data_IF_051364127862
#
_entry.id   IF_051364127862
#
_cell.length_a   1.000
_cell.length_b   1.000
_cell.length_c   1.000
_cell.angle_alpha   90.00
_cell.angle_beta   90.00
_cell.angle_gamma   90.00
#
_symmetry.space_group_name_H-M   'P 1'
#
loop_
_entity.id
_entity.type
_entity.pdbx_description
1 polymer ?
#
# COMPACT_ATOMS: atom_id res chain seq x y z
N UNK A 1 44.07 12.65 -14.36
CA UNK A 1 43.30 12.33 -12.83
C UNK A 1 44.01 11.31 -12.18
N UNK A 2 43.50 11.07 -10.84
CA UNK A 2 43.78 10.30 -9.78
C UNK A 2 42.37 9.25 -10.04
N UNK A 3 41.48 8.04 -9.45
CA UNK A 3 42.59 7.01 -9.26
C UNK A 3 41.40 5.88 -8.73
N UNK A 4 41.30 4.68 -8.56
CA UNK A 4 42.04 3.73 -7.69
C UNK A 4 42.11 2.16 -8.11
N UNK A 5 42.74 1.66 -8.42
CA UNK A 5 42.59 -0.03 -8.38
C UNK A 5 44.11 -0.49 -7.61
N UNK A 6 43.66 -1.49 -6.75
CA UNK A 6 45.25 -2.41 -5.84
C UNK A 6 45.03 -3.73 -6.10
N UNK A 7 45.86 -4.31 -6.79
CA UNK A 7 45.99 -5.50 -6.17
C UNK A 7 46.74 -6.12 -5.76
N UNK A 8 47.30 -7.07 -5.29
CA UNK A 8 48.09 -7.53 -4.02
C UNK A 8 48.48 -8.63 -4.61
N UNK A 9 50.15 -8.78 -4.69
CA UNK A 9 50.66 -10.36 -4.77
C UNK A 9 51.28 -11.00 -4.14
N UNK A 10 51.22 -12.43 -3.63
CA UNK A 10 51.71 -12.91 -2.77
C UNK A 10 53.03 -13.11 -2.02
N UNK A 11 53.51 -12.93 -1.11
CA UNK A 11 54.93 -13.09 -0.98
C UNK A 11 55.26 -14.11 -0.67
N UNK A 12 56.95 -14.35 -1.42
CA UNK A 12 57.47 -15.56 -1.42
C UNK A 12 58.38 -16.44 -0.54
N UNK A 13 58.46 -17.61 -0.93
CA UNK A 13 59.19 -18.28 -0.56
C UNK A 13 60.76 -18.19 -0.30
N UNK A 14 61.49 -18.05 0.42
CA UNK A 14 62.95 -17.95 0.65
C UNK A 14 63.94 -19.44 0.37
N UNK A 15 64.52 -20.01 0.04
CA UNK A 15 65.31 -21.44 -0.04
C UNK A 15 66.00 -21.37 1.22
N UNK A 16 66.23 -22.40 2.07
CA UNK A 16 67.60 -22.77 2.69
C UNK A 16 67.53 -24.09 3.10
N UNK A 17 68.85 -24.79 2.78
CA UNK A 17 69.22 -25.63 2.30
C UNK A 17 69.28 -27.17 3.24
N UNK A 18 69.61 -28.51 2.46
CA UNK A 18 69.53 -29.68 3.12
C UNK A 18 70.58 -29.50 3.75
N UNK A 19 70.15 -29.50 5.29
CA UNK A 19 71.17 -30.96 6.18
C UNK A 19 70.88 -31.47 7.35
N UNK A 20 70.75 -32.55 7.78
CA UNK A 20 70.28 -33.67 8.75
C UNK A 20 68.60 -33.79 8.56
N UNK A 21 68.53 -34.54 7.66
CA UNK A 21 67.10 -35.24 7.87
C UNK A 21 66.63 -36.41 8.99
N UNK A 22 66.18 -35.79 10.00
CA UNK A 22 66.00 -36.69 11.88
C UNK A 22 64.73 -37.31 11.12
N UNK A 23 64.63 -38.49 10.48
CA UNK A 23 63.87 -39.09 10.32
C UNK A 23 62.91 -40.13 11.00
N UNK A 24 62.91 -39.79 11.87
CA UNK A 24 62.33 -40.17 13.77
C UNK A 24 61.54 -39.92 14.15
N UNK A 25 61.60 -38.12 14.43
CA UNK A 25 60.10 -37.37 14.73
C UNK A 25 58.96 -37.45 13.93
N UNK A 26 59.12 -37.17 12.92
CA UNK A 26 57.61 -36.64 12.09
C UNK A 26 56.82 -37.83 12.30
N UNK A 27 57.22 -38.85 12.37
CA UNK A 27 56.36 -40.09 11.94
C UNK A 27 55.39 -40.43 13.46
N UNK A 28 56.34 -39.91 14.91
CA UNK A 28 55.24 -40.02 15.81
C UNK A 28 54.57 -38.55 15.91
N UNK A 29 55.06 -37.49 15.59
CA UNK A 29 54.22 -36.36 15.62
C UNK A 29 52.89 -36.87 15.02
N UNK A 30 52.67 -37.36 13.47
CA UNK A 30 51.88 -37.05 12.64
C UNK A 30 50.88 -38.17 13.23
N UNK A 31 51.58 -39.85 13.41
CA UNK A 31 50.65 -40.21 14.25
C UNK A 31 50.00 -39.89 15.79
N UNK A 32 50.56 -39.23 16.50
CA UNK A 32 49.83 -38.13 17.59
C UNK A 32 48.47 -37.73 17.52
N UNK A 33 49.16 -36.62 16.09
CA UNK A 33 48.09 -35.52 15.38
C UNK A 33 46.48 -36.77 14.97
N UNK A 34 47.11 -37.64 14.21
CA UNK A 34 45.62 -38.25 14.15
C UNK A 34 45.32 -39.42 14.68
N UNK A 35 46.02 -40.07 15.76
CA UNK A 35 45.04 -40.38 17.42
C UNK A 35 44.32 -39.56 18.34
N UNK A 36 45.01 -38.08 18.10
CA UNK A 36 44.55 -37.18 18.87
C UNK A 36 43.17 -36.54 17.98
N UNK A 37 42.94 -35.94 16.79
CA UNK A 37 41.93 -35.86 15.92
C UNK A 37 41.04 -36.88 15.90
N UNK A 38 40.94 -38.16 15.78
CA UNK A 38 40.44 -39.49 16.22
C UNK A 38 39.67 -39.18 17.60
N UNK A 39 40.44 -39.45 18.51
CA UNK A 39 39.80 -39.39 19.78
C UNK A 39 39.21 -37.84 19.88
N UNK A 40 39.28 -36.68 19.44
CA UNK A 40 38.23 -36.26 19.64
C UNK A 40 36.80 -36.21 18.90
N UNK A 41 36.95 -37.05 17.46
CA UNK A 41 35.79 -37.13 16.56
C UNK A 41 34.86 -38.57 17.15
N UNK A 42 35.33 -39.09 18.14
CA UNK A 42 35.45 -40.43 18.47
C UNK A 42 34.69 -40.16 20.13
N UNK A 43 34.88 -38.70 20.28
CA UNK A 43 34.24 -38.64 21.57
C UNK A 43 32.68 -38.48 21.72
N UNK A 44 32.01 -38.87 23.01
CA UNK A 44 30.77 -39.03 23.23
C UNK A 44 30.55 -37.69 22.79
N UNK A 45 30.60 -36.52 23.34
CA UNK A 45 29.68 -35.22 23.06
C UNK A 45 29.82 -35.01 21.56
N UNK A 46 30.97 -35.16 20.40
CA UNK A 46 30.58 -34.75 19.54
C UNK A 46 29.87 -35.60 18.09
N UNK A 47 29.34 -37.08 19.18
CA UNK A 47 28.88 -37.91 18.14
C UNK A 47 27.17 -37.90 19.08
N UNK A 48 27.25 -37.20 19.80
CA UNK A 48 25.77 -37.06 20.38
C UNK A 48 24.80 -35.87 20.36
N UNK A 49 26.24 -34.24 20.21
CA UNK A 49 25.53 -33.24 19.50
C UNK A 49 24.67 -32.73 18.53
N UNK A 50 24.72 -33.87 17.26
CA UNK A 50 24.53 -33.58 15.95
C UNK A 50 23.46 -34.21 16.12
N UNK A 51 22.32 -35.42 17.13
CA UNK A 51 21.00 -35.87 17.00
C UNK A 51 20.66 -34.74 18.62
N UNK A 52 21.27 -34.62 19.31
CA UNK A 52 20.70 -33.25 20.22
C UNK A 52 20.07 -32.20 19.23
N UNK A 53 20.97 -31.31 18.50
CA UNK A 53 20.54 -30.50 17.53
C UNK A 53 19.41 -31.17 16.70
N UNK A 54 19.26 -31.79 16.21
CA UNK A 54 18.45 -32.35 15.09
C UNK A 54 17.25 -32.73 15.97
N UNK A 55 16.69 -33.40 17.55
CA UNK A 55 15.96 -33.19 18.44
C UNK A 55 15.46 -31.43 18.42
N UNK A 56 16.20 -31.06 18.56
CA UNK A 56 16.01 -29.42 18.94
C UNK A 56 15.48 -28.74 17.98
N UNK A 57 15.65 -28.70 16.83
CA UNK A 57 15.09 -28.26 15.75
C UNK A 57 13.77 -29.08 15.22
N UNK A 58 13.66 -30.02 15.38
CA UNK A 58 12.70 -30.90 15.24
C UNK A 58 11.28 -30.28 16.24
N UNK A 59 11.88 -30.03 17.78
CA UNK A 59 10.71 -29.52 18.33
C UNK A 59 10.47 -27.86 18.36
N UNK A 60 11.69 -27.14 17.80
CA UNK A 60 11.32 -26.04 17.28
C UNK A 60 10.33 -25.88 16.55
N UNK A 61 10.71 -26.57 15.14
CA UNK A 61 10.23 -26.78 13.52
C UNK A 61 8.49 -27.09 14.37
N UNK A 62 8.40 -28.20 15.23
CA UNK A 62 6.86 -28.83 15.55
C UNK A 62 6.28 -27.48 16.33
N UNK A 63 6.74 -27.06 17.44
CA UNK A 63 6.04 -25.76 18.31
C UNK A 63 6.18 -25.01 17.44
N UNK A 64 6.72 -24.06 16.18
CA UNK A 64 6.46 -23.25 15.52
C UNK A 64 5.43 -23.43 14.16
N UNK A 65 4.87 -24.71 13.69
CA UNK A 65 3.86 -25.17 13.19
C UNK A 65 2.56 -25.22 13.77
N UNK A 66 2.56 -26.07 14.76
CA UNK A 66 1.71 -25.48 16.54
C UNK A 66 1.40 -24.29 16.24
N UNK A 67 2.14 -23.42 16.24
CA UNK A 67 1.68 -21.66 16.42
C UNK A 67 1.36 -20.84 15.07
N UNK A 68 2.09 -21.54 13.83
CA UNK A 68 1.77 -21.04 12.91
C UNK A 68 0.49 -21.70 12.14
N UNK A 69 -0.04 -22.79 12.45
CA UNK A 69 -1.17 -23.63 12.13
C UNK A 69 -2.89 -22.35 12.67
N UNK A 70 -2.26 -21.60 14.34
CA UNK A 70 -3.34 -20.79 14.33
C UNK A 70 -3.23 -19.37 14.31
N UNK A 71 -2.07 -18.94 13.04
CA UNK A 71 -2.44 -17.56 12.79
C UNK A 71 -3.56 -17.37 11.43
N UNK A 72 -4.44 -18.40 11.28
CA UNK A 72 -5.38 -18.55 10.55
C UNK A 72 -6.64 -18.90 11.13
N UNK A 73 -6.76 -18.03 12.74
CA UNK A 73 -7.83 -18.15 13.03
C UNK A 73 -8.65 -17.05 12.42
N UNK A 74 -9.56 -17.32 11.49
CA UNK A 74 -10.74 -16.34 11.02
C UNK A 74 -11.61 -15.47 11.79
N UNK A 75 -11.33 -15.98 13.46
CA UNK A 75 -12.36 -15.51 13.98
C UNK A 75 -11.89 -13.88 14.40
N UNK A 76 -10.82 -13.38 14.32
CA UNK A 76 -10.01 -12.09 14.48
C UNK A 76 -9.93 -10.80 13.59
N UNK A 77 -11.35 -11.23 12.31
CA UNK A 77 -11.73 -10.40 11.71
C UNK A 77 -13.42 -10.30 12.22
N UNK A 78 -13.86 -10.84 13.11
CA UNK A 78 -15.27 -10.62 13.35
C UNK A 78 -15.34 -9.75 14.49
N UNK A 79 -14.44 -9.27 15.23
CA UNK A 79 -14.12 -8.39 15.96
C UNK A 79 -13.99 -6.92 16.01
N UNK A 80 -14.85 -6.09 16.60
CA UNK A 80 -15.08 -4.69 16.94
C UNK A 80 -13.15 -4.12 17.11
N UNK A 81 -13.00 -3.39 16.06
CA UNK A 81 -11.63 -2.67 16.27
C UNK A 81 -11.58 -1.62 17.63
N UNK A 82 -10.73 -1.36 18.20
CA UNK A 82 -10.80 -0.03 19.40
C UNK A 82 -10.75 1.17 18.93
N UNK A 83 -10.68 0.81 17.65
CA UNK A 83 -10.82 2.74 16.53
C UNK A 83 -12.07 2.19 15.94
N UNK A 84 -13.31 1.55 16.08
CA UNK A 84 -14.39 1.60 15.05
C UNK A 84 -15.46 2.39 16.84
N UNK A 85 -16.46 3.33 16.38
CA UNK A 85 -16.84 4.11 16.83
C UNK A 85 -18.52 2.76 17.47
N UNK A 86 -18.13 3.55 18.74
CA UNK A 86 -18.74 2.16 19.48
C UNK A 86 -20.41 2.20 19.71
N UNK A 87 -20.79 3.54 19.68
CA UNK A 87 -22.67 3.29 19.45
C UNK A 87 -22.73 3.17 17.86
N UNK A 88 -22.01 2.86 17.31
CA UNK A 88 -22.12 1.87 16.21
C UNK A 88 -22.13 0.34 15.85
N UNK A 89 -21.29 0.13 16.88
CA UNK A 89 -21.37 -1.67 17.24
C UNK A 89 -22.30 -2.42 16.84
N UNK A 90 -23.65 -1.94 17.59
CA UNK A 90 -25.04 -2.94 17.47
C UNK A 90 -25.10 -3.13 15.68
N UNK A 91 -24.93 -2.28 15.40
CA UNK A 91 -25.35 -1.93 13.60
C UNK A 91 -24.22 -2.46 12.85
N UNK A 92 -23.27 -2.96 13.35
CA UNK A 92 -22.33 -3.93 12.40
C UNK A 92 -22.31 -4.68 12.09
N UNK A 93 -22.86 -5.50 11.22
CA UNK A 93 -23.10 -6.83 10.54
C UNK A 93 -22.22 -7.19 9.86
N UNK A 94 -21.55 -8.58 9.64
CA UNK A 94 -20.98 -9.21 8.62
C UNK A 94 -21.60 -9.81 7.68
N UNK A 95 -21.53 -9.49 6.64
CA UNK A 95 -21.93 -10.55 5.28
C UNK A 95 -20.87 -11.17 4.75
N UNK A 96 -20.80 -12.55 4.26
CA UNK A 96 -19.99 -13.22 3.62
C UNK A 96 -20.85 -12.98 2.03
N UNK A 97 -20.08 -12.41 1.21
CA UNK A 97 -19.97 -11.87 0.03
C UNK A 97 -18.77 -12.27 -1.02
N UNK A 98 -19.17 -13.34 -1.97
CA UNK A 98 -18.52 -13.69 -2.72
C UNK A 98 -18.25 -12.50 -3.66
N UNK A 99 -17.05 -12.60 -4.13
CA UNK A 99 -16.92 -11.53 -5.27
C UNK A 99 -16.29 -11.83 -6.49
N UNK A 100 -16.90 -11.28 -7.52
CA UNK A 100 -17.12 -11.75 -8.96
C UNK A 100 -15.68 -11.24 -9.33
N UNK A 101 -15.12 -11.05 -10.88
CA UNK A 101 -13.72 -10.56 -11.36
C UNK A 101 -12.93 -11.96 -11.63
N UNK A 102 -13.04 -12.48 -10.86
CA UNK A 102 -11.70 -13.60 -11.18
C UNK A 102 -11.06 -14.08 -12.81
N UNK A 103 -9.81 -13.91 -12.81
CA UNK A 103 -9.35 -13.86 -14.26
C UNK A 103 -9.05 -15.76 -14.18
N UNK A 104 -9.81 -16.54 -15.17
CA UNK A 104 -9.66 -17.90 -15.35
C UNK A 104 -8.19 -17.98 -16.78
N UNK A 105 -7.13 -18.27 -16.52
CA UNK A 105 -6.20 -18.62 -16.89
C UNK A 105 -6.21 -19.81 -17.68
N UNK A 106 -6.43 -20.10 -19.30
CA UNK A 106 -6.05 -21.21 -19.80
C UNK A 106 -4.79 -21.50 -20.66
N UNK A 107 -4.96 -22.67 -21.29
CA UNK A 107 -3.13 -23.32 -21.75
C UNK A 107 -2.73 -22.33 -22.41
N UNK A 108 -3.83 -21.99 -23.45
CA UNK A 108 -2.89 -20.76 -24.62
C UNK A 108 -2.33 -20.07 -23.71
N UNK A 109 -2.05 -19.60 -22.65
CA UNK A 109 -2.13 -18.32 -21.71
C UNK A 109 -2.60 -16.97 -22.08
N UNK A 110 -3.75 -17.11 -22.49
CA UNK A 110 -4.73 -16.09 -22.22
C UNK A 110 -5.61 -15.91 -21.30
N UNK A 111 -6.04 -15.38 -20.78
CA UNK A 111 -7.75 -15.55 -19.92
C UNK A 111 -8.64 -14.55 -20.18
N UNK A 112 -9.88 -15.18 -19.38
CA UNK A 112 -11.06 -14.72 -19.67
C UNK A 112 -11.44 -14.64 -18.04
N UNK A 113 -12.65 -13.75 -17.66
CA UNK A 113 -13.56 -13.72 -16.81
C UNK A 113 -14.54 -14.01 -16.85
N UNK A 114 -15.20 -15.35 -15.98
CA UNK A 114 -16.25 -16.34 -16.43
C UNK A 114 -17.59 -15.45 -15.53
N UNK A 115 -17.39 -14.77 -14.59
CA UNK A 115 -18.47 -14.81 -13.82
C UNK A 115 -18.05 -12.62 -13.71
N UNK A 116 -18.05 -11.78 -14.57
CA UNK A 116 -17.58 -10.23 -15.02
C UNK A 116 -18.95 -10.20 -13.99
N UNK A 117 -18.68 -9.86 -13.04
CA UNK A 117 -20.10 -8.68 -11.89
C UNK A 117 -20.82 -7.69 -12.58
N UNK A 118 -22.02 -7.36 -12.04
CA UNK A 118 -22.27 -5.95 -12.63
C UNK A 118 -21.74 -5.22 -12.01
N UNK A 119 -21.00 -3.87 -12.86
CA UNK A 119 -20.25 -2.71 -12.21
C UNK A 119 -21.38 -1.69 -11.86
N UNK A 120 -21.60 -1.77 -10.82
CA UNK A 120 -22.39 -0.82 -10.18
C UNK A 120 -21.79 0.96 -10.09
N UNK A 121 -20.66 0.42 -9.84
CA UNK A 121 -19.86 2.00 -9.10
C UNK A 121 -18.69 2.63 -10.17
N UNK A 122 -18.40 1.44 -11.14
CA UNK A 122 -16.91 1.87 -12.42
C UNK A 122 -18.13 1.86 -14.06
N UNK A 123 -16.96 2.24 -14.97
CA UNK A 123 -17.56 2.75 -16.11
C UNK A 123 -17.30 4.17 -17.10
N UNK A 124 -17.45 4.30 -17.82
CA UNK A 124 -17.56 5.52 -18.62
C UNK A 124 -18.73 6.57 -17.22
N UNK A 125 -19.01 7.61 -17.27
CA UNK A 125 -19.42 8.85 -16.51
C UNK A 125 -20.91 8.61 -16.81
N UNK A 126 -22.41 8.12 -16.18
CA UNK A 126 -23.48 8.68 -15.76
C UNK A 126 -23.97 9.05 -14.74
N UNK A 127 -25.39 9.19 -14.89
CA UNK A 127 -26.08 9.46 -14.02
C UNK A 127 -26.25 8.44 -12.81
N UNK A 128 -26.65 7.12 -13.00
CA UNK A 128 -27.03 5.89 -12.41
C UNK A 128 -25.44 5.67 -11.49
N UNK A 129 -24.02 5.44 -12.23
CA UNK A 129 -23.12 5.62 -11.45
C UNK A 129 -22.87 6.73 -10.66
N UNK A 130 -23.05 8.03 -10.61
CA UNK A 130 -22.73 9.14 -9.74
C UNK A 130 -23.74 9.17 -8.65
N UNK A 131 -25.86 8.51 -8.53
CA UNK A 131 -26.88 8.09 -7.77
C UNK A 131 -25.65 6.91 -6.94
N UNK A 132 -25.31 6.17 -7.29
CA UNK A 132 -24.64 4.75 -6.69
C UNK A 132 -23.35 5.64 -5.96
N UNK A 133 -22.90 6.30 -6.19
CA UNK A 133 -21.48 6.98 -5.33
C UNK A 133 -21.83 7.68 -4.27
N UNK A 134 -23.26 8.34 -4.41
CA UNK A 134 -23.95 9.29 -3.09
C UNK A 134 -24.59 8.84 -2.55
N UNK A 135 -24.95 7.38 -3.04
CA UNK A 135 -25.78 6.39 -2.06
C UNK A 135 -24.80 6.34 -1.17
N UNK A 136 -23.66 6.05 -1.14
CA UNK A 136 -22.55 5.00 -0.34
C UNK A 136 -21.66 6.21 0.09
N UNK A 137 -21.85 7.58 -0.06
CA UNK A 137 -20.62 8.45 0.64
C UNK A 137 -21.98 9.79 1.20
N UNK A 138 -23.24 10.33 0.77
CA UNK A 138 -24.02 10.30 1.52
C UNK A 138 -23.63 10.68 3.31
N UNK A 139 -24.43 10.97 3.77
CA UNK A 139 -24.35 11.54 5.01
C UNK A 139 -22.63 11.34 6.53
N UNK A 140 -21.84 11.68 5.32
CA UNK A 140 -20.44 11.22 5.92
C UNK A 140 -20.26 11.82 7.25
N UNK A 141 -20.78 13.33 7.42
CA UNK A 141 -20.52 13.94 8.74
C UNK A 141 -21.67 13.93 9.29
N UNK A 142 -22.19 13.47 10.62
CA UNK A 142 -23.09 13.97 11.69
C UNK A 142 -22.75 14.32 12.80
N UNK A 143 -23.97 14.69 13.74
CA UNK A 143 -23.72 14.96 15.11
C UNK A 143 -23.60 13.99 15.80
N UNK A 144 -23.09 13.99 16.78
CA UNK A 144 -22.90 13.10 18.25
C UNK A 144 -23.34 13.78 19.43
N UNK A 145 -23.44 13.23 20.41
CA UNK A 145 -23.90 13.43 22.03
C UNK A 145 -22.20 13.82 22.19
N UNK A 146 -22.15 14.50 23.22
CA UNK A 146 -20.96 14.94 24.74
C UNK A 146 -20.36 13.31 25.20
N UNK A 147 -21.42 12.68 25.37
CA UNK A 147 -20.57 11.58 25.99
C UNK A 147 -19.87 11.05 24.96
N UNK A 148 -20.73 10.35 23.76
CA UNK A 148 -19.82 9.71 22.40
C UNK A 148 -18.82 10.67 21.74
N UNK A 149 -18.27 12.18 22.01
CA UNK A 149 -17.35 12.82 22.06
C UNK A 149 -16.23 12.14 22.58
N UNK A 150 -16.27 12.18 23.90
CA UNK A 150 -15.35 11.80 24.83
C UNK A 150 -14.90 10.47 24.48
N UNK A 151 -15.99 9.67 24.33
CA UNK A 151 -15.53 8.34 24.00
C UNK A 151 -15.13 8.05 22.59
N UNK A 152 -15.13 8.65 21.39
CA UNK A 152 -14.38 8.55 20.02
C UNK A 152 -13.14 9.57 20.36
N UNK A 153 -13.04 10.82 21.21
CA UNK A 153 -11.94 11.45 20.67
C UNK A 153 -11.04 11.77 22.14
N UNK A 154 -11.85 11.18 23.09
CA UNK A 154 -10.88 11.74 24.22
C UNK A 154 -10.91 12.59 24.73
N UNK A 155 -10.58 13.32 26.09
CA UNK A 155 -10.27 14.64 26.42
C UNK A 155 -10.18 16.07 25.81
N UNK A 156 -9.89 16.18 24.46
CA UNK A 156 -9.72 16.85 23.63
C UNK A 156 -11.14 17.06 22.78
N UNK A 157 -12.46 16.11 23.41
CA UNK A 157 -13.64 16.19 22.11
C UNK A 157 -14.03 18.33 22.15
N UNK A 158 -13.65 18.67 23.07
CA UNK A 158 -14.71 20.07 23.02
C UNK A 158 -13.56 20.72 21.36
N UNK A 159 -12.49 20.54 21.14
CA UNK A 159 -12.27 20.68 19.78
C UNK A 159 -13.09 20.72 18.36
N UNK A 160 -13.93 19.34 18.41
CA UNK A 160 -14.94 18.96 17.81
C UNK A 160 -16.17 19.69 17.79
N UNK A 161 -16.42 20.01 18.74
CA UNK A 161 -18.39 21.36 18.91
C UNK A 161 -17.91 22.21 17.96
N UNK A 162 -19.02 22.74 16.71
CA UNK A 162 -19.50 22.99 15.97
C UNK A 162 -20.72 24.38 16.18
N UNK A 163 -19.93 25.55 16.63
CA UNK A 163 -21.45 26.14 17.06
C UNK A 163 -22.40 26.64 16.00
N UNK A 164 -21.83 26.42 14.09
CA UNK A 164 -23.30 26.87 13.48
C UNK A 164 -23.97 25.53 13.22
N UNK A 165 -23.33 24.56 13.94
CA UNK A 165 -24.25 23.18 13.83
C UNK A 165 -25.21 23.06 15.34
N UNK A 166 -24.64 23.50 16.16
CA UNK A 166 -25.31 23.58 17.26
C UNK A 166 -24.92 21.85 18.23
N UNK A 167 -23.15 21.55 18.01
CA UNK A 167 -23.16 20.55 18.24
C UNK A 167 -21.73 19.77 17.87
N UNK A 168 -21.35 18.82 18.86
CA UNK A 168 -20.37 17.66 18.63
C UNK A 168 -20.41 17.04 16.79
N UNK A 169 -19.23 17.02 15.99
CA UNK A 169 -19.45 17.14 14.53
C UNK A 169 -18.52 15.41 14.55
N UNK A 170 -19.12 14.52 13.67
CA UNK A 170 -18.32 12.90 13.89
C UNK A 170 -18.29 12.79 12.24
N UNK A 171 -17.83 11.69 11.95
CA UNK A 171 -17.74 11.11 10.57
C UNK A 171 -17.01 9.73 10.88
N UNK A 172 -17.68 8.49 10.14
CA UNK A 172 -16.83 7.14 9.68
C UNK A 172 -15.62 7.68 8.32
N UNK A 173 -14.87 7.12 9.34
CA UNK A 173 -13.62 7.46 7.92
C UNK A 173 -13.56 6.53 6.36
N UNK A 174 -14.61 5.35 6.64
CA UNK A 174 -14.76 5.07 5.50
C UNK A 174 -15.85 5.57 4.60
N UNK A 175 -16.32 6.49 4.95
CA UNK A 175 -16.96 7.42 3.53
C UNK A 175 -16.06 8.54 3.59
N UNK A 176 -14.94 8.97 4.33
CA UNK A 176 -14.18 10.20 3.92
C UNK A 176 -13.22 9.05 2.63
N UNK A 177 -13.01 8.23 2.86
CA UNK A 177 -12.19 7.69 1.57
C UNK A 177 -12.77 7.56 0.78
N UNK A 178 -14.04 6.79 0.73
CA UNK A 178 -15.07 6.50 -0.64
C UNK A 178 -15.45 7.56 -1.26
N UNK A 179 -15.66 8.91 -0.80
CA UNK A 179 -15.58 10.11 -1.11
C UNK A 179 -14.23 10.29 -2.18
N UNK A 180 -13.42 10.50 -1.24
CA UNK A 180 -12.10 11.03 -2.09
C UNK A 180 -11.69 10.07 -3.16
N UNK A 181 -12.17 8.48 -3.71
CA UNK A 181 -11.86 8.00 -4.24
C UNK A 181 -13.44 8.08 -5.29
N UNK A 182 -14.09 8.10 -4.88
CA UNK A 182 -15.04 9.27 -5.97
C UNK A 182 -14.69 10.77 -6.93
N UNK A 183 -13.74 11.30 -5.70
CA UNK A 183 -12.94 12.52 -6.55
C UNK A 183 -12.28 12.26 -7.46
N UNK A 184 -11.25 11.02 -7.15
CA UNK A 184 -10.28 10.23 -7.95
C UNK A 184 -10.75 10.32 -9.13
N UNK A 185 -12.11 9.13 -9.18
CA UNK A 185 -13.15 8.34 -10.44
C UNK A 185 -13.23 9.48 -11.19
N UNK A 186 -13.98 10.80 -10.80
CA UNK A 186 -14.25 12.05 -11.38
C UNK A 186 -13.39 12.76 -12.02
N UNK A 187 -11.95 12.96 -11.74
CA UNK A 187 -10.79 13.35 -12.08
C UNK A 187 -9.92 12.85 -13.64
N UNK A 188 -10.81 11.68 -13.80
CA UNK A 188 -10.70 10.56 -15.32
C UNK A 188 -11.04 11.31 -16.23
N UNK A 189 -12.62 11.98 -16.19
CA UNK A 189 -13.51 12.12 -16.95
C UNK A 189 -14.01 14.09 -17.07
N UNK A 190 -12.57 14.70 -17.53
CA UNK A 190 -13.09 16.27 -16.71
C UNK A 190 -13.75 16.94 -17.79
N UNK A 191 -13.76 16.14 -19.15
CA UNK A 191 -15.07 16.98 -20.02
C UNK A 191 -16.48 16.44 -19.61
N UNK A 192 -16.86 15.52 -18.67
CA UNK A 192 -17.98 15.07 -17.84
C UNK A 192 -18.04 16.01 -16.36
N UNK A 193 -17.01 15.58 -16.22
CA UNK A 193 -17.02 16.62 -14.24
C UNK A 193 -16.33 17.77 -14.80
N UNK A 194 -16.21 18.87 -15.04
CA UNK A 194 -15.50 19.76 -15.62
C UNK A 194 -14.77 20.65 -14.10
N UNK A 195 -13.28 21.18 -13.49
CA UNK A 195 -12.84 21.58 -12.25
C UNK A 195 -14.10 22.31 -11.46
N UNK A 196 -15.08 23.22 -11.93
CA UNK A 196 -16.20 23.69 -11.80
C UNK A 196 -17.28 23.02 -10.31
N UNK A 197 -17.20 22.16 -11.15
CA UNK A 197 -18.34 21.10 -10.30
C UNK A 197 -17.49 20.81 -8.86
N UNK A 198 -16.87 20.13 -8.97
CA UNK A 198 -15.67 19.44 -7.69
C UNK A 198 -14.13 19.99 -7.89
N UNK A 199 -13.35 21.20 -6.95
CA UNK A 199 -12.25 21.44 -7.36
C UNK A 199 -11.18 20.06 -6.48
N UNK A 200 -11.15 19.16 -7.62
CA UNK A 200 -9.91 18.12 -6.99
C UNK A 200 -8.26 18.47 -7.62
N UNK A 201 -8.04 19.56 -6.82
CA UNK A 201 -6.72 20.07 -6.74
C UNK A 201 -6.54 19.47 -5.40
N UNK A 202 -5.38 18.65 -5.52
CA UNK A 202 -4.52 17.48 -4.67
C UNK A 202 -4.07 18.56 -3.44
N UNK A 203 -5.44 18.43 -2.53
CA UNK A 203 -4.86 19.54 -1.25
C UNK A 203 -3.55 18.72 -0.36
N UNK A 204 -2.97 19.76 -0.91
CA UNK A 204 -1.33 19.59 0.47
C UNK A 204 -1.84 19.20 1.85
N UNK A 205 -1.75 18.08 2.38
CA UNK A 205 -1.08 17.45 3.69
C UNK A 205 -0.14 17.44 4.19
N UNK A 206 -0.12 18.83 5.32
CA UNK A 206 1.62 18.51 5.97
C UNK A 206 1.24 17.84 7.53
N UNK A 207 2.39 17.15 8.11
CA UNK A 207 2.28 17.14 9.50
C UNK A 207 2.47 18.04 10.09
N UNK A 208 1.94 18.01 11.02
CA UNK A 208 2.22 19.19 12.21
C UNK A 208 2.45 18.48 13.88
N UNK A 209 3.27 18.84 14.29
CA UNK A 209 4.14 18.28 15.77
C UNK A 209 3.08 19.02 16.86
N UNK A 210 2.28 20.37 16.56
CA UNK A 210 1.41 20.99 17.40
C UNK A 210 0.04 20.19 17.35
N UNK A 211 -0.02 19.90 16.52
CA UNK A 211 -1.60 18.96 16.18
C UNK A 211 -1.99 17.70 16.75
N UNK A 212 -0.36 17.04 16.32
CA UNK A 212 -0.70 15.38 16.47
C UNK A 212 -0.79 14.73 15.02
N UNK A 213 -1.06 15.32 14.20
CA UNK A 213 -1.90 14.15 12.99
C UNK A 213 -1.80 15.59 11.77
N UNK A 214 -2.05 14.86 10.72
CA UNK A 214 -1.74 15.53 9.13
C UNK A 214 -3.17 16.53 9.37
N UNK A 215 -2.38 17.98 8.49
CA UNK A 215 -3.06 19.15 8.59
C UNK A 215 -3.92 19.65 6.90
N UNK A 216 -4.28 20.15 6.26
CA UNK A 216 -4.80 20.64 5.10
C UNK A 216 -4.23 21.91 5.24
N UNK A 217 -2.99 22.05 4.81
CA UNK A 217 -2.48 23.31 4.49
C UNK A 217 -3.02 24.03 3.09
N UNK A 218 -3.65 24.53 2.24
CA UNK A 218 -4.27 25.12 1.43
C UNK A 218 -3.66 26.11 1.12
N UNK A 219 -2.73 26.83 1.55
CA UNK A 219 -1.89 27.96 1.20
C UNK A 219 -0.47 28.17 0.84
N UNK A 220 0.00 26.80 0.43
CA UNK A 220 1.28 26.03 -0.53
C UNK A 220 0.73 27.17 -1.66
N UNK A 221 2.01 27.67 -2.72
CA UNK A 221 2.10 27.87 -3.68
C UNK A 221 2.10 26.71 -4.45
N UNK A 222 0.83 27.08 -5.58
CA UNK A 222 -0.06 25.63 -6.71
C UNK A 222 0.74 25.90 -7.77
N UNK A 223 0.74 24.97 -8.99
CA UNK A 223 1.29 25.54 -10.38
C UNK A 223 -0.50 25.48 -11.18
N UNK A 224 -1.11 26.70 -11.12
CA UNK A 224 -2.22 27.28 -12.07
C UNK A 224 -1.80 26.92 -13.33
N UNK A 225 -2.94 26.34 -13.95
CA UNK A 225 -2.72 26.62 -15.43
C UNK A 225 -3.39 27.99 -15.82
N UNK A 226 -2.75 29.31 -16.54
CA UNK A 226 -2.88 30.41 -16.43
C UNK A 226 -4.27 30.70 -17.69
N UNK A 227 -5.38 29.90 -17.47
CA UNK A 227 -6.43 30.10 -17.80
C UNK A 227 -7.34 31.93 -18.57
N UNK A 228 -6.01 32.51 -18.59
CA UNK A 228 -6.23 34.21 -19.40
C UNK A 228 -5.53 33.87 -20.57
N UNK A 229 -4.30 33.13 -20.39
CA UNK A 229 -3.77 32.58 -21.76
C UNK A 229 -4.46 31.83 -22.63
N UNK A 230 -5.25 30.81 -21.48
CA UNK A 230 -6.27 30.08 -22.51
C UNK A 230 -7.44 30.39 -23.47
N UNK A 231 -7.96 31.75 -22.69
CA UNK A 231 -9.04 32.16 -23.03
C UNK A 231 -8.74 33.19 -24.30
N UNK A 232 -7.10 34.22 -24.54
CA UNK A 232 -6.29 35.09 -25.20
C UNK A 232 -6.24 33.87 -26.43
N UNK A 233 -6.04 32.82 -26.36
CA UNK A 233 -5.77 31.42 -27.71
C UNK A 233 -6.92 31.06 -28.12
N UNK A 234 -8.11 30.63 -27.39
CA UNK A 234 -9.51 31.05 -27.70
C UNK A 234 -10.43 31.83 -28.20
N UNK A 235 -10.11 32.76 -27.81
CA UNK A 235 -10.53 34.11 -28.46
C UNK A 235 -9.34 34.10 -30.36
N UNK A 236 -8.20 33.83 -30.05
CA UNK A 236 -7.51 33.98 -31.28
C UNK A 236 -8.16 32.85 -32.15
N UNK A 237 -8.51 31.58 -31.83
CA UNK A 237 -8.90 30.65 -32.41
C UNK A 237 -10.39 30.39 -32.95
N UNK A 238 -11.59 31.89 -32.25
CA UNK A 238 -12.25 31.81 -32.58
C UNK A 238 -12.28 33.39 -33.90
N UNK A 239 -11.74 33.88 -33.76
CA UNK A 239 -11.78 35.07 -34.76
C UNK A 239 -10.44 36.11 -35.37
N UNK A 240 -9.34 35.32 -34.63
CA UNK A 240 -7.96 36.02 -34.42
C UNK A 240 -7.47 35.02 -35.55
N UNK A 241 -5.64 35.77 -35.49
CA UNK A 241 -4.79 34.89 -36.26
C UNK A 241 -4.67 33.25 -36.10
N UNK A 242 -5.36 32.90 -35.05
CA UNK A 242 -4.97 30.87 -35.40
C UNK A 242 -6.52 30.49 -35.97
N UNK A 243 -7.50 31.27 -36.29
CA UNK A 243 -8.81 31.17 -37.09
C UNK A 243 -8.66 29.90 -37.80
N UNK A 244 -9.61 28.38 -37.80
CA UNK A 244 -9.94 27.58 -39.09
C UNK A 244 -10.49 27.98 -39.85
N UNK A 245 -10.34 28.04 -40.97
CA UNK A 245 -12.20 28.46 -41.65
C UNK A 245 -12.81 26.93 -42.05
N UNK A 246 -14.19 27.62 -41.86
CA UNK A 246 -15.18 26.75 -42.12
C UNK A 246 -15.17 26.12 -43.62
N UNK A 247 -14.30 25.98 -44.68
CA UNK A 247 -13.74 25.26 -45.55
C UNK A 247 -13.53 23.78 -45.19
N UNK A 248 -12.64 24.15 -43.84
CA UNK A 248 -11.58 23.14 -43.58
C UNK A 248 -12.44 21.90 -42.69
N UNK A 249 -13.68 22.43 -42.03
CA UNK A 249 -14.50 21.44 -41.53
C UNK A 249 -15.56 20.85 -42.38
N UNK A 250 -15.59 18.95 -41.85
CA UNK A 250 -16.34 18.50 -42.61
C UNK A 250 -17.79 17.65 -41.18
N UNK A 251 -18.91 17.78 -41.54
CA UNK A 251 -19.70 16.91 -40.59
C UNK A 251 -20.15 16.00 -41.21
N UNK A 252 -20.19 15.35 -39.59
CA UNK A 252 -20.65 13.28 -39.51
C UNK A 252 -22.01 13.84 -38.97
N UNK A 253 -23.29 13.72 -40.13
CA UNK A 253 -24.69 13.45 -39.76
C UNK A 253 -25.09 12.81 -38.89
N UNK A 254 -26.09 11.73 -38.01
CA UNK A 254 -27.28 11.29 -38.44
C UNK A 254 -28.47 11.76 -37.48
N UNK A 255 -29.76 11.56 -38.07
CA UNK A 255 -30.61 11.84 -37.66
C UNK A 255 -31.67 12.14 -36.87
N UNK A 256 -32.43 12.89 -36.13
CA UNK A 256 -33.51 13.48 -34.85
C UNK A 256 -34.32 11.83 -34.97
N UNK A 257 -34.55 12.00 -33.84
CA UNK A 257 -35.60 10.87 -33.08
C UNK A 257 -36.98 11.44 -33.14
N UNK A 258 -38.03 11.06 -33.05
CA UNK A 258 -39.50 11.25 -33.07
C UNK A 258 -39.75 9.70 -31.55
#
# INVERSE_FOLDING_TARGET
MSLLEKDYAPLGRTSVDDSTKSEIDDGIELEEVHLRSRRWTQSLPFQVLPWILTVVFMITSFAQYELSDKSCQSEEYFLLRPTDFKSASSEIEMEIVTFTGAPVFMENGTFHVPNPGKTKYTGPPSPEIDNAWEEITAGRYFRITAEEAIEAFGSASDVYWNDKVGGYMAGIDMFHALHCLNRLRQSFWPDYYPPSTHPNTVIHQEWTDYLGRNYVNSDVPHTCRNFAKLRDWVVSRHNGSTMVPESSVKHHEKGQDQ
#
